data_IF_823272466300
#
_entry.id   IF_823272466300
#
_cell.length_a   1.000
_cell.length_b   1.000
_cell.length_c   1.000
_cell.angle_alpha   90.00
_cell.angle_beta   90.00
_cell.angle_gamma   90.00
#
_symmetry.space_group_name_H-M   'P 1'
#
loop_
_entity.id
_entity.type
_entity.pdbx_description
1 polymer ?
#
# COMPACT_ATOMS: atom_id res chain seq x y z
N UNK A 1 -65.15 49.74 -30.74
CA UNK A 1 -64.38 49.14 -29.94
C UNK A 1 -63.22 49.96 -29.34
N UNK A 2 -63.31 49.18 -27.84
CA UNK A 2 -62.23 49.89 -26.98
C UNK A 2 -60.92 49.27 -27.60
N UNK A 3 -59.70 49.73 -28.34
CA UNK A 3 -58.70 49.58 -27.96
C UNK A 3 -58.06 49.50 -26.63
N UNK A 4 -57.81 48.54 -25.97
CA UNK A 4 -56.93 48.75 -24.76
C UNK A 4 -55.71 48.71 -24.68
N UNK A 5 -54.96 49.74 -24.64
CA UNK A 5 -53.59 50.33 -24.96
C UNK A 5 -52.68 49.43 -23.66
N UNK A 6 -51.82 48.50 -23.87
CA UNK A 6 -50.99 47.91 -23.30
C UNK A 6 -49.58 48.22 -22.69
N UNK A 7 -49.63 49.37 -22.26
CA UNK A 7 -48.43 50.66 -21.68
C UNK A 7 -47.83 50.39 -20.88
N UNK A 8 -48.28 49.53 -19.65
CA UNK A 8 -48.09 49.50 -17.91
C UNK A 8 -47.42 48.43 -17.97
N UNK A 9 -46.83 47.93 -18.66
CA UNK A 9 -45.71 45.86 -18.57
C UNK A 9 -44.16 46.38 -18.62
N UNK A 10 -43.82 47.24 -19.37
CA UNK A 10 -42.42 47.62 -19.77
C UNK A 10 -41.98 47.38 -18.71
N UNK A 11 -41.78 48.26 -17.31
CA UNK A 11 -41.28 48.36 -16.41
C UNK A 11 -40.73 47.28 -15.49
N UNK A 12 -41.89 46.36 -15.71
CA UNK A 12 -41.78 44.92 -14.77
C UNK A 12 -41.03 44.44 -15.52
N UNK A 13 -40.97 44.20 -17.24
CA UNK A 13 -40.11 42.90 -17.73
C UNK A 13 -38.72 43.09 -17.10
N UNK A 14 -38.03 44.63 -17.09
CA UNK A 14 -36.49 45.12 -16.85
C UNK A 14 -36.21 44.45 -15.48
N UNK A 15 -36.89 44.47 -14.48
CA UNK A 15 -36.95 44.06 -13.07
C UNK A 15 -37.18 42.36 -13.38
N UNK A 16 -38.00 41.59 -13.98
CA UNK A 16 -37.64 40.19 -13.58
C UNK A 16 -36.52 39.91 -14.57
N UNK A 17 -35.63 40.77 -15.54
CA UNK A 17 -34.70 40.17 -16.54
C UNK A 17 -33.71 40.51 -15.21
N UNK A 18 -33.60 41.27 -14.66
CA UNK A 18 -32.39 41.42 -13.27
C UNK A 18 -32.54 40.94 -12.30
N UNK A 19 -33.62 40.52 -11.93
CA UNK A 19 -33.79 39.22 -10.92
C UNK A 19 -33.04 37.86 -11.65
N UNK A 20 -33.51 37.59 -13.02
CA UNK A 20 -33.25 36.35 -13.24
C UNK A 20 -31.55 36.70 -13.62
N UNK A 21 -31.24 37.26 -14.07
CA UNK A 21 -29.61 37.45 -14.24
C UNK A 21 -28.79 37.47 -13.05
N UNK A 22 -29.40 37.98 -12.11
CA UNK A 22 -28.67 37.83 -10.66
C UNK A 22 -28.82 36.61 -9.86
N UNK A 23 -29.89 35.71 -9.69
CA UNK A 23 -30.09 34.66 -9.53
C UNK A 23 -29.09 33.70 -10.49
N UNK A 24 -29.23 34.32 -11.63
CA UNK A 24 -28.68 33.06 -12.64
C UNK A 24 -26.41 33.00 -12.30
N UNK A 25 -26.62 34.32 -12.01
CA UNK A 25 -25.03 34.73 -11.64
C UNK A 25 -24.50 34.49 -10.23
N UNK A 26 -25.55 34.34 -9.18
CA UNK A 26 -24.62 33.90 -8.17
C UNK A 26 -25.03 31.93 -7.86
N UNK A 27 -26.17 31.71 -8.63
CA UNK A 27 -26.15 29.70 -8.79
C UNK A 27 -24.96 29.23 -10.02
N UNK A 28 -24.27 30.03 -10.97
CA UNK A 28 -23.67 29.88 -11.50
C UNK A 28 -21.89 30.04 -10.97
N UNK A 29 -21.60 31.27 -10.39
CA UNK A 29 -20.73 31.18 -9.08
C UNK A 29 -20.44 30.29 -8.15
N UNK A 30 -21.90 30.14 -7.50
CA UNK A 30 -21.66 29.15 -6.19
C UNK A 30 -21.18 27.42 -6.93
N UNK A 31 -21.55 27.46 -8.00
CA UNK A 31 -21.67 25.94 -9.17
C UNK A 31 -20.16 25.98 -9.07
N UNK A 32 -19.23 26.90 -9.58
CA UNK A 32 -17.99 26.91 -10.15
C UNK A 32 -16.86 27.04 -8.45
N UNK A 33 -17.11 28.00 -7.79
CA UNK A 33 -16.40 27.26 -6.62
C UNK A 33 -16.48 26.04 -5.92
N UNK A 34 -18.17 25.52 -6.19
CA UNK A 34 -17.49 24.66 -5.04
C UNK A 34 -16.89 23.07 -5.68
N UNK A 35 -17.33 23.43 -7.16
CA UNK A 35 -16.41 22.04 -7.80
C UNK A 35 -15.36 22.31 -8.29
N UNK A 36 -14.76 23.89 -7.75
CA UNK A 36 -13.20 24.12 -7.61
C UNK A 36 -12.39 23.88 -6.53
N UNK A 37 -13.75 23.90 -5.60
CA UNK A 37 -12.95 23.25 -3.82
C UNK A 37 -12.67 22.12 -4.30
N UNK A 38 -14.06 21.40 -4.76
CA UNK A 38 -13.69 19.65 -4.55
C UNK A 38 -12.80 19.13 -5.21
N UNK A 39 -11.87 19.93 -6.54
CA UNK A 39 -10.93 19.28 -7.27
C UNK A 39 -9.71 19.61 -6.46
N UNK A 40 -9.42 21.09 -5.90
CA UNK A 40 -8.42 21.03 -4.72
C UNK A 40 -8.49 20.18 -3.60
N UNK A 41 -9.65 19.96 -3.30
CA UNK A 41 -9.62 18.97 -1.89
C UNK A 41 -9.17 17.44 -2.15
N UNK A 42 -9.33 17.56 -3.73
CA UNK A 42 -9.16 15.66 -4.16
C UNK A 42 -7.33 15.30 -4.51
N UNK A 43 -7.14 16.64 -5.38
CA UNK A 43 -5.46 17.12 -5.72
C UNK A 43 -4.25 17.37 -4.47
N UNK A 44 -4.91 17.82 -3.10
CA UNK A 44 -4.45 17.91 -2.14
C UNK A 44 -3.92 16.64 -1.48
N UNK A 45 -4.86 15.67 -1.58
CA UNK A 45 -4.44 14.48 -0.86
C UNK A 45 -3.94 13.54 -1.36
N UNK A 46 -2.16 13.44 -1.16
CA UNK A 46 -1.28 12.78 -1.46
C UNK A 46 -1.75 11.17 -1.75
N UNK A 47 -1.14 10.40 -2.26
CA UNK A 47 -0.88 8.90 -2.11
C UNK A 47 0.38 9.02 -2.00
N UNK A 48 0.93 8.62 -1.02
CA UNK A 48 2.29 8.69 -0.45
C UNK A 48 2.76 7.66 -0.38
N UNK A 49 3.84 6.20 -0.18
CA UNK A 49 4.01 4.82 -0.07
C UNK A 49 5.45 5.12 0.27
N UNK A 50 5.63 4.76 1.87
CA UNK A 50 7.20 4.77 1.95
C UNK A 50 7.82 2.96 2.26
N UNK A 51 8.51 2.43 1.77
CA UNK A 51 8.88 1.34 2.01
C UNK A 51 10.53 1.22 2.50
N UNK A 52 10.59 0.37 3.56
CA UNK A 52 12.39 0.23 4.19
C UNK A 52 12.19 -1.36 4.60
N UNK A 53 13.40 -1.53 4.70
CA UNK A 53 14.25 -2.66 5.12
C UNK A 53 14.14 -4.06 4.14
N UNK A 54 14.48 -3.40 3.08
CA UNK A 54 14.26 -4.30 1.81
C UNK A 54 15.08 -5.47 2.31
N UNK A 55 14.72 -7.01 2.04
CA UNK A 55 15.96 -8.05 1.99
C UNK A 55 15.06 -9.23 0.80
N UNK A 56 16.09 -9.94 0.15
CA UNK A 56 15.99 -10.81 -0.65
C UNK A 56 16.81 -12.01 -0.31
N UNK A 57 16.45 -13.06 0.13
CA UNK A 57 17.06 -14.69 0.22
C UNK A 57 16.62 -15.81 -0.76
N UNK A 58 18.16 -16.20 -1.26
CA UNK A 58 17.71 -17.00 -2.05
C UNK A 58 18.52 -18.48 -1.73
N UNK A 59 17.57 -19.30 -1.18
CA UNK A 59 18.37 -20.63 -0.73
C UNK A 59 19.16 -20.79 -1.07
N UNK A 60 20.56 -21.73 -1.29
CA UNK A 60 21.41 -21.36 -2.10
C UNK A 60 22.08 -23.33 -2.22
N UNK A 61 21.01 -24.18 -1.11
CA UNK A 61 21.17 -25.43 -1.01
C UNK A 61 19.70 -26.26 -1.85
N UNK A 62 18.87 -25.62 -2.34
CA UNK A 62 17.76 -26.48 -3.08
C UNK A 62 17.69 -26.12 -4.45
N UNK A 63 17.90 -27.52 -5.38
CA UNK A 63 17.76 -27.12 -6.89
C UNK A 63 16.96 -26.69 -7.28
N UNK A 64 15.40 -26.45 -6.37
CA UNK A 64 14.08 -25.69 -7.04
C UNK A 64 14.34 -24.42 -6.67
N UNK A 65 15.91 -23.46 -6.01
CA UNK A 65 15.93 -21.87 -6.33
C UNK A 65 14.68 -21.19 -5.83
N UNK A 66 14.10 -21.72 -4.34
CA UNK A 66 13.42 -20.89 -3.61
C UNK A 66 13.68 -20.12 -3.46
N UNK A 67 13.40 -18.72 -3.45
CA UNK A 67 13.88 -17.39 -2.71
C UNK A 67 12.54 -16.55 -2.43
N UNK A 68 12.64 -15.81 -1.23
CA UNK A 68 12.41 -14.80 -0.54
C UNK A 68 12.37 -13.68 -0.39
N UNK A 69 11.68 -12.55 -0.04
CA UNK A 69 11.87 -11.25 0.10
C UNK A 69 10.75 -10.80 1.00
N UNK A 70 11.44 -9.96 2.25
CA UNK A 70 10.38 -9.06 3.02
C UNK A 70 10.62 -7.37 2.72
N UNK A 71 9.46 -7.20 2.78
CA UNK A 71 9.97 -4.99 2.48
C UNK A 71 8.87 -5.23 3.90
N UNK A 72 8.77 -3.84 4.23
CA UNK A 72 8.14 -2.66 5.14
C UNK A 72 7.53 -1.52 4.25
N UNK A 73 6.54 -1.74 4.24
CA UNK A 73 5.18 -1.04 3.38
C UNK A 73 4.96 0.32 4.73
N UNK A 74 5.04 1.47 4.47
CA UNK A 74 4.24 2.33 5.08
C UNK A 74 3.12 3.03 4.39
N UNK A 75 2.12 4.00 4.88
CA UNK A 75 1.18 4.73 3.93
C UNK A 75 1.99 6.37 4.61
N UNK A 76 2.42 7.08 3.87
CA UNK A 76 3.04 8.07 4.40
C UNK A 76 1.72 9.63 3.73
N UNK A 77 0.89 8.93 3.24
CA UNK A 77 -0.11 9.65 2.12
C UNK A 77 -1.15 10.01 3.15
N UNK A 78 -1.91 10.99 2.55
CA UNK A 78 -3.74 11.57 3.43
C UNK A 78 -4.97 10.51 3.22
N UNK A 79 -4.61 9.86 2.21
CA UNK A 79 -5.51 9.10 1.94
C UNK A 79 -5.25 6.90 2.16
N UNK A 80 -6.30 6.24 2.25
CA UNK A 80 -5.91 5.25 2.56
C UNK A 80 -5.35 4.05 1.24
N UNK A 81 -4.18 3.63 1.49
CA UNK A 81 -3.28 3.19 0.35
C UNK A 81 -3.65 1.69 0.26
N UNK A 82 -3.87 0.91 -1.04
CA UNK A 82 -3.81 -0.37 -1.15
C UNK A 82 -2.90 -0.74 -1.49
N UNK A 83 -1.59 -1.62 -1.14
CA UNK A 83 -0.22 -2.32 -1.87
C UNK A 83 -0.58 -3.67 -2.83
N UNK A 84 -0.88 -3.18 -3.86
CA UNK A 84 -1.22 -4.17 -4.86
C UNK A 84 -0.64 -4.83 -6.06
N UNK A 85 0.97 -3.92 -5.69
CA UNK A 85 1.71 -5.46 -6.70
C UNK A 85 2.90 -4.91 -6.41
N UNK A 86 4.04 -6.34 -6.38
CA UNK A 86 5.07 -6.57 -5.73
C UNK A 86 5.76 -7.25 -6.94
N UNK A 87 6.59 -6.70 -7.60
CA UNK A 87 7.49 -6.97 -8.92
C UNK A 87 8.89 -6.99 -8.31
N UNK A 88 9.40 -8.26 -9.17
CA UNK A 88 11.12 -8.32 -8.81
C UNK A 88 11.24 -8.97 -10.33
N UNK A 89 12.49 -8.35 -10.94
CA UNK A 89 13.02 -8.74 -11.81
C UNK A 89 12.18 -8.84 -13.09
N UNK A 90 11.16 -8.00 -13.28
CA UNK A 90 9.93 -8.01 -14.46
C UNK A 90 9.08 -8.77 -14.26
N UNK A 91 8.83 -10.10 -12.77
CA UNK A 91 8.05 -11.15 -12.61
C UNK A 91 7.38 -10.38 -10.89
N UNK A 92 5.67 -10.53 -11.29
CA UNK A 92 5.21 -10.36 -10.14
C UNK A 92 5.00 -11.22 -9.09
N UNK A 93 5.05 -11.09 -8.52
CA UNK A 93 4.44 -12.34 -7.21
C UNK A 93 3.00 -12.20 -6.56
N UNK A 94 2.30 -13.42 -6.99
CA UNK A 94 0.78 -13.14 -6.77
C UNK A 94 0.76 -13.03 -5.13
N UNK A 95 -0.60 -12.73 -5.27
CA UNK A 95 -0.55 -12.40 -3.37
C UNK A 95 -0.99 -14.10 -2.89
N UNK A 96 -0.93 -14.95 -2.97
CA UNK A 96 -1.14 -16.03 -2.41
C UNK A 96 0.36 -16.57 -1.81
N UNK A 97 1.28 -15.88 -2.20
CA UNK A 97 2.64 -16.01 -2.26
C UNK A 97 3.27 -14.53 -1.01
N UNK A 98 2.03 -13.95 -0.82
CA UNK A 98 2.65 -12.87 0.59
C UNK A 98 1.64 -13.51 1.61
N UNK A 99 2.57 -13.00 2.57
CA UNK A 99 2.62 -13.24 3.93
C UNK A 99 2.55 -11.55 4.87
N UNK A 100 1.50 -11.46 5.20
CA UNK A 100 1.70 -9.66 5.94
C UNK A 100 1.01 -9.54 7.31
N UNK A 101 1.63 -8.83 8.12
CA UNK A 101 1.44 -7.82 9.31
C UNK A 101 1.04 -7.28 8.99
N UNK A 102 0.00 -6.57 9.35
CA UNK A 102 -0.50 -4.89 9.47
C UNK A 102 -0.89 -4.64 10.86
N UNK A 103 -0.76 -4.96 11.88
CA UNK A 103 -1.19 -4.75 13.46
C UNK A 103 -0.35 -4.05 14.00
N UNK A 104 -1.01 -2.78 14.01
CA UNK A 104 0.37 -1.50 14.53
C UNK A 104 0.47 -2.22 15.61
N UNK A 105 -0.18 -2.88 16.64
CA UNK A 105 0.74 -3.06 18.06
C UNK A 105 1.76 -4.20 17.72
N UNK A 106 1.62 -4.96 16.83
CA UNK A 106 2.84 -6.10 16.46
C UNK A 106 3.73 -5.57 15.37
N UNK A 107 3.51 -4.57 14.15
CA UNK A 107 4.18 -3.74 13.45
C UNK A 107 4.79 -1.97 14.39
N UNK A 108 5.70 -2.73 14.78
CA UNK A 108 6.75 -1.15 15.44
C UNK A 108 7.05 -0.15 14.38
N UNK A 109 7.58 1.14 15.09
CA UNK A 109 8.41 1.63 14.46
C UNK A 109 9.95 0.75 14.85
N UNK A 110 9.94 0.21 15.41
CA UNK A 110 11.46 -0.94 15.51
C UNK A 110 11.92 -1.95 14.48
N UNK A 111 10.62 -2.32 14.53
CA UNK A 111 10.82 -4.26 13.40
C UNK A 111 10.35 -3.62 12.24
N UNK A 112 9.90 -2.17 11.63
CA UNK A 112 9.56 -1.77 10.52
C UNK A 112 11.03 -0.98 9.81
N UNK A 113 12.24 -0.76 10.99
CA UNK A 113 13.00 -0.12 10.56
C UNK A 113 14.23 -1.48 10.73
N UNK A 114 13.82 -2.88 11.62
CA UNK A 114 14.79 -4.00 11.45
C UNK A 114 15.63 -4.48 10.39
N UNK A 115 16.51 -5.21 10.44
CA UNK A 115 16.62 -6.05 9.25
C UNK A 115 15.67 -7.01 9.97
N UNK A 116 15.10 -7.75 8.83
CA UNK A 116 14.37 -9.12 8.73
C UNK A 116 15.28 -10.46 8.78
N UNK A 117 14.64 -11.06 8.91
CA UNK A 117 15.21 -12.39 9.45
C UNK A 117 15.10 -13.72 8.75
N UNK A 118 15.45 -14.39 7.84
CA UNK A 118 15.36 -15.91 7.48
C UNK A 118 16.36 -16.84 8.23
N UNK A 119 15.44 -17.19 9.07
CA UNK A 119 16.52 -18.94 9.43
C UNK A 119 16.22 -20.05 8.70
N UNK A 120 15.78 -20.14 7.85
CA UNK A 120 16.09 -21.04 6.85
C UNK A 120 14.39 -21.42 5.95
N UNK A 121 14.33 -22.57 5.49
CA UNK A 121 13.25 -22.91 4.31
C UNK A 121 12.72 -24.23 5.29
N UNK A 122 11.45 -24.66 5.39
CA UNK A 122 10.89 -25.64 5.61
C UNK A 122 10.24 -26.42 4.64
N UNK A 123 10.20 -27.27 4.09
CA UNK A 123 9.41 -28.83 3.07
C UNK A 123 9.11 -27.96 2.03
N UNK A 124 8.44 -27.13 1.53
CA UNK A 124 7.87 -27.01 0.38
C UNK A 124 8.22 -25.54 -0.23
N UNK A 125 9.47 -25.08 0.51
CA UNK A 125 10.14 -23.70 0.12
C UNK A 125 9.60 -23.39 0.89
N UNK A 126 8.60 -22.98 2.47
CA UNK A 126 8.06 -21.86 3.01
C UNK A 126 9.34 -21.44 4.10
N UNK A 127 9.48 -20.53 4.65
CA UNK A 127 10.52 -19.60 5.10
C UNK A 127 10.02 -20.38 6.67
N UNK A 128 11.10 -21.08 7.86
CA UNK A 128 10.39 -21.40 9.10
C UNK A 128 10.68 -20.43 9.82
N UNK A 129 9.41 -20.68 10.82
CA UNK A 129 8.94 -19.40 11.85
C UNK A 129 10.24 -19.42 12.85
N UNK A 130 10.67 -18.25 13.05
CA UNK A 130 12.12 -18.08 14.20
C UNK A 130 11.68 -18.06 15.17
N UNK A 131 10.20 -18.35 15.45
CA UNK A 131 9.82 -18.17 17.05
C UNK A 131 9.36 -19.74 17.44
N UNK A 132 10.35 -20.19 18.48
CA UNK A 132 9.54 -21.39 19.27
C UNK A 132 8.25 -21.67 19.04
N UNK A 133 7.11 -22.50 18.46
CA UNK A 133 6.15 -22.53 18.28
C UNK A 133 5.13 -22.23 19.97
N UNK A 134 5.24 -21.68 20.71
CA UNK A 134 5.37 -21.91 22.31
C UNK A 134 4.56 -20.98 22.88
N UNK A 135 4.35 -19.62 22.25
CA UNK A 135 3.83 -18.30 22.88
C UNK A 135 2.40 -18.58 22.61
N UNK A 136 1.92 -18.95 21.62
CA UNK A 136 0.30 -18.94 21.28
C UNK A 136 -0.60 -17.44 21.21
N UNK A 137 0.55 -16.69 20.72
CA UNK A 137 0.45 -15.08 20.62
C UNK A 137 -0.55 -15.01 19.19
N UNK A 138 0.21 -15.76 18.16
CA UNK A 138 -0.49 -15.77 16.82
C UNK A 138 -1.06 -17.38 16.53
N UNK A 139 -2.29 -17.22 17.18
CA UNK A 139 -3.46 -18.06 16.94
C UNK A 139 -4.03 -17.86 15.10
N UNK A 140 -3.72 -18.94 14.74
CA UNK A 140 -3.99 -18.79 13.44
C UNK A 140 -2.92 -17.80 11.91
N UNK A 141 -1.81 -17.64 12.26
CA UNK A 141 -0.89 -17.02 11.63
C UNK A 141 -0.37 -18.59 10.55
N UNK A 142 0.09 -18.01 9.40
CA UNK A 142 0.50 -19.11 8.38
C UNK A 142 2.07 -19.15 8.93
N UNK A 143 2.35 -17.56 9.28
CA UNK A 143 4.09 -17.60 9.78
C UNK A 143 4.30 -16.74 10.63
N UNK A 144 5.38 -17.16 11.74
CA UNK A 144 5.17 -16.21 13.48
C UNK A 144 6.75 -15.87 12.48
N UNK A 145 7.03 -14.64 12.78
CA UNK A 145 8.63 -13.81 12.78
C UNK A 145 8.77 -13.37 14.33
N UNK A 146 9.74 -13.65 15.05
CA UNK A 146 10.54 -13.09 16.07
C UNK A 146 11.74 -12.97 15.38
N UNK A 147 11.76 -10.81 15.61
CA UNK A 147 13.08 -10.46 15.11
C UNK A 147 14.25 -10.31 16.18
N UNK A 148 14.19 -10.51 17.56
CA UNK A 148 15.07 -10.35 18.68
C UNK A 148 15.65 -11.62 19.29
N UNK A 149 14.16 -12.26 19.41
CA UNK A 149 14.57 -13.93 20.12
C UNK A 149 14.42 -13.50 21.76
N UNK A 150 13.87 -12.07 21.99
CA UNK A 150 14.43 -11.69 23.32
C UNK A 150 12.44 -10.76 23.43
N UNK A 151 12.43 -10.14 24.20
CA UNK A 151 11.19 -9.59 24.96
C UNK A 151 11.48 -7.58 24.30
N UNK A 152 12.14 -7.91 23.58
CA UNK A 152 12.50 -6.32 22.99
C UNK A 152 11.19 -5.51 21.86
N UNK A 153 11.11 -6.36 20.87
CA UNK A 153 10.06 -6.34 19.90
C UNK A 153 8.97 -7.67 19.49
N UNK A 154 7.85 -7.12 19.50
CA UNK A 154 6.82 -8.40 19.38
C UNK A 154 6.86 -9.11 18.26
N UNK A 155 6.65 -10.46 18.64
CA UNK A 155 6.81 -11.38 17.28
C UNK A 155 5.62 -10.91 16.11
N UNK A 156 6.11 -11.14 14.91
CA UNK A 156 5.01 -10.88 13.94
C UNK A 156 3.96 -12.11 13.79
N UNK A 157 2.53 -11.72 13.56
CA UNK A 157 2.10 -12.97 12.90
C UNK A 157 0.86 -12.80 11.41
N UNK A 158 2.06 -13.45 11.11
CA UNK A 158 2.00 -13.16 9.28
C UNK A 158 0.76 -14.33 8.36
N UNK A 159 -0.07 -13.05 7.84
CA UNK A 159 -1.25 -13.99 7.74
C UNK A 159 -0.88 -14.23 6.02
N UNK A 160 -1.34 -15.19 5.42
CA UNK A 160 -1.05 -15.53 3.50
C UNK A 160 -2.47 -14.55 3.09
N UNK A 161 -1.53 -13.70 2.45
CA UNK A 161 -2.45 -12.70 1.22
C UNK A 161 -3.92 -13.77 0.51
N UNK A 162 -4.86 -13.09 0.27
CA UNK A 162 -5.87 -13.66 -0.79
C UNK A 162 -5.96 -12.41 -1.98
N UNK A 163 -5.60 -10.86 -1.52
CA UNK A 163 -5.93 -9.42 -2.30
C UNK A 163 -5.08 -8.49 -1.69
N UNK A 164 -5.18 -7.01 -1.99
CA UNK A 164 -4.32 -6.23 -1.66
C UNK A 164 -4.60 -5.98 -0.59
N UNK A 165 -2.98 -5.38 0.43
CA UNK A 165 -2.92 -4.85 1.64
C UNK A 165 -3.21 -3.34 1.77
N UNK A 166 -4.86 -2.92 2.40
CA UNK A 166 -5.04 -1.59 2.99
C UNK A 166 -4.30 -1.21 4.35
N UNK A 167 -3.75 0.21 3.79
CA UNK A 167 -3.28 0.97 5.20
C UNK A 167 -4.12 2.02 4.97
N UNK A 168 -4.48 2.31 6.09
CA UNK A 168 -4.48 3.90 6.34
C UNK A 168 -3.57 5.08 6.50
N UNK A 169 -3.65 5.85 6.32
CA UNK A 169 -2.69 7.19 6.65
C UNK A 169 -1.55 6.69 7.94
N UNK A 170 -0.63 6.69 7.91
CA UNK A 170 0.42 6.45 9.02
C UNK A 170 0.67 4.81 9.34
N UNK A 171 -0.21 3.78 8.65
CA UNK A 171 0.10 3.05 9.21
C UNK A 171 1.36 1.92 8.57
N UNK A 172 1.61 1.25 9.50
CA UNK A 172 2.64 0.49 8.46
C UNK A 172 2.08 -1.61 7.91
N UNK A 173 2.47 -1.64 7.53
CA UNK A 173 2.64 -3.18 7.26
C UNK A 173 4.03 -4.03 6.66
N UNK A 174 4.41 -5.34 7.31
CA UNK A 174 5.54 -5.77 6.76
C UNK A 174 5.10 -7.19 5.95
N UNK A 175 5.50 -7.32 4.79
CA UNK A 175 5.29 -8.00 4.03
C UNK A 175 6.50 -9.05 3.84
N UNK A 176 6.25 -10.30 3.79
CA UNK A 176 7.21 -11.52 3.31
C UNK A 176 6.40 -12.31 1.98
N UNK A 177 7.43 -12.38 0.62
CA UNK A 177 6.52 -12.98 -0.22
C UNK A 177 7.89 -13.96 -1.14
N UNK A 178 7.10 -15.17 -0.93
CA UNK A 178 7.80 -16.11 -1.85
C UNK A 178 7.71 -15.76 -3.42
N UNK A 179 8.77 -15.78 -4.21
CA UNK A 179 8.94 -15.55 -5.29
C UNK A 179 8.74 -16.98 -6.27
N UNK A 180 7.90 -17.04 -7.33
CA UNK A 180 8.24 -17.82 -8.13
C UNK A 180 9.54 -18.70 -8.48
N UNK A 181 9.54 -20.15 -8.33
CA UNK A 181 11.16 -20.84 -8.55
C UNK A 181 12.01 -20.30 -9.88
N UNK A 182 13.03 -19.76 -10.04
CA UNK A 182 13.88 -19.76 -11.10
C UNK A 182 13.78 -18.15 -11.56
N UNK A 183 12.99 -17.50 -10.54
CA UNK A 183 12.66 -16.07 -10.32
C UNK A 183 14.46 -15.39 -10.00
N UNK A 184 15.00 -16.13 -8.72
CA UNK A 184 16.49 -15.52 -8.19
C UNK A 184 16.65 -17.30 -8.71
N UNK A 185 18.11 -17.30 -8.70
CA UNK A 185 18.81 -18.65 -8.33
C UNK A 185 20.71 -17.86 -7.79
N UNK A 186 20.91 -19.46 -7.37
CA UNK A 186 22.08 -19.05 -6.37
C UNK A 186 23.17 -18.26 -7.04
N UNK A 187 22.85 -17.95 -8.51
CA UNK A 187 24.16 -17.10 -9.30
C UNK A 187 24.08 -15.44 -8.96
N UNK A 188 22.47 -15.57 -8.48
CA UNK A 188 22.00 -13.95 -8.24
C UNK A 188 22.48 -13.71 -7.05
N UNK A 189 23.16 -14.68 -5.90
CA UNK A 189 23.75 -14.11 -4.79
C UNK A 189 24.72 -13.27 -4.70
N UNK A 190 24.14 -12.25 -3.71
CA UNK A 190 26.01 -11.32 -4.06
C UNK A 190 25.22 -10.30 -4.99
N UNK A 191 24.10 -10.30 -5.82
CA UNK A 191 24.25 -9.17 -6.94
C UNK A 191 22.80 -8.74 -6.55
N UNK A 192 23.12 -7.06 -6.72
CA UNK A 192 21.88 -5.88 -6.67
C UNK A 192 21.12 -6.30 -7.82
N UNK A 193 20.04 -6.48 -7.04
CA UNK A 193 18.70 -6.35 -7.65
C UNK A 193 17.20 -5.53 -7.38
N UNK A 194 16.66 -4.96 -7.99
CA UNK A 194 15.68 -4.26 -8.01
C UNK A 194 14.01 -4.58 -7.47
N UNK A 195 13.57 -4.67 -6.32
CA UNK A 195 12.31 -4.71 -6.19
C UNK A 195 11.45 -3.34 -6.39
N UNK A 196 10.21 -3.97 -6.90
CA UNK A 196 9.16 -2.59 -6.81
C UNK A 196 7.91 -3.04 -6.43
N UNK A 197 7.29 -1.88 -5.16
CA UNK A 197 6.44 -2.12 -4.56
C UNK A 197 5.38 -0.92 -5.06
N UNK A 198 4.12 -1.39 -5.55
CA UNK A 198 2.97 -0.11 -6.07
C UNK A 198 2.25 -0.51 -5.34
N UNK A 199 1.48 0.49 -5.00
CA UNK A 199 0.40 0.71 -3.51
C UNK A 199 -0.53 1.60 -4.34
N UNK A 200 -1.43 1.54 -5.03
CA UNK A 200 -2.51 2.31 -6.07
C UNK A 200 -1.61 2.60 -7.24
N UNK A 201 -1.55 4.42 -7.17
CA UNK A 201 -0.28 5.10 -7.97
C UNK A 201 0.70 5.18 -7.81
N UNK A 202 1.21 5.33 -6.46
CA UNK A 202 2.30 5.07 -5.65
C UNK A 202 3.33 3.81 -5.72
N UNK A 203 4.21 4.11 -6.45
CA UNK A 203 5.45 3.24 -6.40
C UNK A 203 6.88 3.59 -6.17
N UNK A 204 7.26 2.79 -5.45
CA UNK A 204 8.70 2.71 -4.36
C UNK A 204 9.30 1.94 -4.97
N UNK A 205 10.08 1.84 -5.98
CA UNK A 205 11.33 1.61 -6.33
C UNK A 205 12.51 1.35 -5.35
N UNK A 206 12.72 0.14 -5.06
CA UNK A 206 14.30 0.26 -4.04
C UNK A 206 15.08 -0.86 -4.70
N UNK A 207 16.45 -0.77 -4.72
CA UNK A 207 17.66 -1.50 -4.92
C UNK A 207 17.91 -2.37 -3.64
N UNK A 208 18.11 -3.88 -3.09
CA UNK A 208 18.88 -4.34 -2.53
C UNK A 208 19.74 -5.55 -2.45
N UNK A 209 20.61 -6.16 -1.55
CA UNK A 209 21.86 -7.25 -2.75
C UNK A 209 20.73 -8.47 -2.29
N UNK A 210 21.21 -9.33 -3.08
CA UNK A 210 20.77 -10.54 -2.74
C UNK A 210 20.96 -11.13 -1.77
N UNK A 211 21.03 -11.63 -0.45
CA UNK A 211 21.68 -12.46 0.57
C UNK A 211 21.38 -14.25 0.24
N UNK A 212 22.36 -14.66 0.80
CA UNK A 212 22.52 -16.18 0.91
C UNK A 212 22.36 -15.85 2.43
N UNK A 213 21.46 -16.87 2.58
CA UNK A 213 20.63 -17.06 4.23
C UNK A 213 21.67 -18.25 4.96
#
# INVERSE_FOLDING_TARGET
MKNHVFAKRKGISTVLTTVIILVASVVLGSGVVLYGTSIFQTVAQQESVEVQGIQLWVNATDATGDAWGAAGVRNNGDQILSVDTISIKGTTVPFANWYFDSDQTRVTTGNYQSQYVHEGTAGAGTIMNSSPATDGLCVGADIEIDFDGATGEPTLCLVQGSGPVGLAPGERAIIYFQMAPGTLTTLDAGASTTLNIFAGEAGAPLSTIIQNP
#
